data_IF_217162305589
#
_entry.id   IF_217162305589
#
_cell.length_a   1.000
_cell.length_b   1.000
_cell.length_c   1.000
_cell.angle_alpha   90.00
_cell.angle_beta   90.00
_cell.angle_gamma   90.00
#
_symmetry.space_group_name_H-M   'P 1'
#
loop_
_entity.id
_entity.type
_entity.pdbx_description
1 polymer ?
#
# COMPACT_ATOMS: atom_id res chain seq x y z
N UNK A 1 2.76 -9.10 -18.94
CA UNK A 1 4.02 -9.17 -19.02
C UNK A 1 4.69 -8.47 -19.80
N UNK A 2 4.59 -8.70 -21.18
CA UNK A 2 5.30 -8.04 -22.20
C UNK A 2 5.18 -6.43 -22.16
N UNK A 3 5.03 -5.57 -21.83
CA UNK A 3 4.91 -4.09 -21.70
C UNK A 3 6.39 -3.89 -20.78
N UNK A 4 6.65 -4.88 -19.70
CA UNK A 4 7.33 -4.31 -18.69
C UNK A 4 9.48 -5.30 -18.86
N UNK A 5 8.89 -5.52 -20.10
CA UNK A 5 10.10 -5.92 -20.78
C UNK A 5 11.06 -4.92 -21.82
N UNK A 6 10.15 -4.20 -21.86
CA UNK A 6 10.71 -2.60 -22.78
C UNK A 6 10.99 -1.81 -21.92
N UNK A 7 10.68 -1.26 -20.57
CA UNK A 7 10.83 -0.17 -20.20
C UNK A 7 12.18 -0.51 -19.55
N UNK A 8 13.08 0.67 -18.74
CA UNK A 8 14.16 0.54 -18.22
C UNK A 8 13.51 0.08 -17.09
N UNK A 9 15.09 -0.58 -16.15
CA UNK A 9 14.70 -1.56 -15.05
C UNK A 9 14.24 -0.39 -13.97
N UNK A 10 14.80 0.53 -13.76
CA UNK A 10 15.19 1.79 -13.02
C UNK A 10 13.86 2.40 -13.10
N UNK A 11 12.97 2.57 -14.40
CA UNK A 11 12.32 3.09 -14.40
C UNK A 11 10.55 2.83 -13.05
N UNK A 12 10.56 3.95 -12.66
CA UNK A 12 9.04 3.95 -11.67
C UNK A 12 7.72 3.55 -12.46
N UNK A 13 7.23 2.32 -11.85
CA UNK A 13 6.02 2.22 -12.29
C UNK A 13 4.97 2.59 -11.16
N UNK A 14 3.42 2.93 -11.90
CA UNK A 14 2.18 2.49 -10.85
C UNK A 14 1.54 1.52 -11.01
N UNK A 15 0.87 0.59 -10.35
CA UNK A 15 -0.10 0.03 -10.47
C UNK A 15 -1.06 -0.06 -9.87
N UNK A 16 -2.47 0.13 -10.61
CA UNK A 16 -3.90 0.32 -9.62
C UNK A 16 -4.83 -0.60 -9.58
N UNK A 17 -5.89 -0.89 -8.52
CA UNK A 17 -6.97 -0.85 -9.37
C UNK A 17 -8.08 0.37 -9.84
N UNK A 18 -8.99 -0.09 -10.51
CA UNK A 18 -9.87 0.92 -11.78
C UNK A 18 -10.62 2.24 -10.56
N UNK A 19 -10.96 1.71 -9.71
CA UNK A 19 -11.76 2.45 -8.49
C UNK A 19 -10.90 2.99 -7.31
N UNK A 20 -9.58 3.63 -7.45
CA UNK A 20 -8.77 4.46 -6.41
C UNK A 20 -8.49 5.79 -6.91
N UNK A 21 -9.13 6.47 -5.83
CA UNK A 21 -8.87 7.90 -5.51
C UNK A 21 -7.71 8.28 -5.32
N UNK A 22 -7.13 9.68 -5.65
CA UNK A 22 -5.64 9.56 -5.75
C UNK A 22 -5.98 11.39 -5.03
N UNK A 23 -5.00 11.38 -3.96
CA UNK A 23 -5.15 12.74 -3.40
C UNK A 23 -3.88 13.45 -4.03
N UNK A 24 -3.27 14.96 -4.28
CA UNK A 24 -2.30 15.60 -4.20
C UNK A 24 -1.26 14.78 -3.73
N UNK A 25 0.34 15.05 -4.71
CA UNK A 25 1.56 14.65 -4.47
C UNK A 25 1.43 13.22 -4.06
N UNK A 26 0.66 11.78 -4.21
CA UNK A 26 0.21 10.50 -4.36
C UNK A 26 2.00 10.34 -4.69
N UNK A 27 2.26 10.46 -5.94
CA UNK A 27 2.99 9.88 -6.53
C UNK A 27 4.51 10.19 -5.93
N UNK A 28 4.55 11.56 -6.02
CA UNK A 28 5.94 12.29 -5.25
C UNK A 28 5.79 11.67 -3.94
N UNK A 29 5.51 11.59 -2.99
CA UNK A 29 5.27 10.66 -1.63
C UNK A 29 5.47 9.58 -1.71
N UNK A 30 4.97 8.69 -2.23
CA UNK A 30 5.41 7.30 -3.19
C UNK A 30 6.41 7.33 -3.47
N UNK A 31 7.50 7.87 -4.40
CA UNK A 31 8.44 7.83 -4.49
C UNK A 31 9.88 8.52 -3.90
N UNK A 32 9.41 9.38 -3.29
CA UNK A 32 10.23 10.13 -2.01
C UNK A 32 10.17 8.93 -0.66
N UNK A 33 9.57 8.10 -0.55
CA UNK A 33 9.58 6.97 0.64
C UNK A 33 10.13 5.83 0.08
N UNK A 34 10.09 5.49 -1.49
CA UNK A 34 10.59 4.49 -1.86
C UNK A 34 12.14 4.68 -1.55
N UNK A 35 13.43 6.32 -1.87
CA UNK A 35 14.45 6.66 -2.23
C UNK A 35 14.94 6.21 -1.06
N UNK A 36 13.72 6.94 0.57
CA UNK A 36 14.15 6.50 1.85
C UNK A 36 14.94 5.45 2.15
N UNK A 37 14.25 4.47 1.88
CA UNK A 37 14.79 3.12 2.29
C UNK A 37 15.45 2.27 1.49
N UNK A 38 16.30 0.98 1.84
CA UNK A 38 16.87 0.06 0.99
C UNK A 38 15.81 -0.77 0.35
N UNK A 39 16.53 -1.19 -1.12
CA UNK A 39 15.56 -2.61 -1.41
C UNK A 39 14.16 -2.68 -1.44
N UNK A 40 13.24 -0.88 -1.62
CA UNK A 40 12.15 -1.28 -1.62
C UNK A 40 11.45 -2.44 -2.82
N UNK A 41 10.60 -2.45 -2.79
CA UNK A 41 9.72 -3.30 -3.58
C UNK A 41 8.63 -2.85 -4.39
N UNK A 42 7.89 -2.45 -3.18
CA UNK A 42 6.65 -1.80 -3.63
C UNK A 42 6.30 -0.50 -2.38
N UNK A 43 5.73 0.35 -2.47
CA UNK A 43 5.21 1.30 -1.84
C UNK A 43 3.91 1.87 -2.11
N UNK A 44 2.78 1.39 -0.92
CA UNK A 44 1.26 2.02 -1.33
C UNK A 44 1.33 3.47 -0.71
N UNK A 45 -0.05 4.31 -0.91
CA UNK A 45 -0.04 5.40 -0.63
C UNK A 45 -1.36 5.22 0.38
N UNK A 46 -2.11 4.05 0.28
CA UNK A 46 -2.77 3.68 1.26
C UNK A 46 -2.50 3.01 2.55
N UNK A 47 -2.79 3.70 3.53
CA UNK A 47 -2.57 2.78 5.08
C UNK A 47 -4.19 2.26 5.12
N UNK A 48 -4.21 0.56 5.17
CA UNK A 48 -5.21 -0.27 5.40
C UNK A 48 -4.56 -1.27 6.78
N UNK A 49 -5.30 -1.20 7.79
CA UNK A 49 -5.38 -1.91 8.88
C UNK A 49 -5.02 -3.40 8.77
N UNK A 50 -6.19 -3.87 8.12
CA UNK A 50 -6.22 -5.47 7.49
C UNK A 50 -5.03 -5.36 7.12
N UNK A 51 -4.53 -5.51 5.95
CA UNK A 51 -3.08 -5.50 5.26
C UNK A 51 -2.17 -5.99 6.29
N UNK A 52 -2.06 -5.34 7.11
CA UNK A 52 -1.14 -5.82 8.15
C UNK A 52 -0.85 -6.95 8.61
N UNK A 53 -1.77 -8.12 8.38
CA UNK A 53 -1.52 -9.42 8.65
C UNK A 53 -0.88 -10.64 7.99
N UNK A 54 -0.52 -9.92 6.49
CA UNK A 54 0.45 -10.64 5.71
C UNK A 54 1.28 -10.09 4.26
N UNK A 55 2.33 -10.76 3.80
CA UNK A 55 3.25 -10.25 3.19
C UNK A 55 4.25 -9.18 3.58
N UNK A 56 4.62 -9.10 5.05
CA UNK A 56 5.41 -8.51 5.69
C UNK A 56 6.47 -9.28 6.12
N UNK A 57 6.43 -10.12 6.39
CA UNK A 57 7.71 -11.03 7.04
C UNK A 57 8.85 -10.52 7.27
N UNK A 58 9.65 -10.37 5.58
CA UNK A 58 10.84 -9.78 5.39
C UNK A 58 10.76 -8.26 6.14
N UNK A 59 9.99 -7.50 5.68
CA UNK A 59 9.58 -6.31 6.00
C UNK A 59 10.27 -6.14 7.39
N UNK A 60 9.47 -7.11 8.04
CA UNK A 60 9.13 -7.05 10.20
C UNK A 60 10.51 -7.64 10.50
N UNK A 61 11.17 -8.45 9.69
CA UNK A 61 12.31 -8.89 10.53
C UNK A 61 13.87 -7.60 9.78
N UNK A 62 13.38 -7.29 9.12
CA UNK A 62 14.31 -6.08 8.24
C UNK A 62 14.45 -4.84 9.73
N UNK A 63 13.32 -4.72 9.84
CA UNK A 63 12.97 -3.25 10.50
C UNK A 63 13.27 -3.28 12.18
N UNK A 64 12.82 -4.89 12.40
CA UNK A 64 13.71 -5.16 14.02
C UNK A 64 15.04 -4.97 14.23
N UNK A 65 15.55 -4.82 13.04
CA UNK A 65 17.33 -5.43 12.96
C UNK A 65 17.66 -3.93 12.74
N UNK A 66 17.13 -2.93 11.55
CA UNK A 66 17.46 -1.71 11.60
C UNK A 66 17.06 -0.56 11.68
N UNK A 67 15.74 -0.80 12.31
CA UNK A 67 15.19 0.64 12.29
C UNK A 67 14.41 0.85 13.63
N UNK A 68 13.82 1.94 13.70
CA UNK A 68 12.84 1.92 14.92
C UNK A 68 11.25 1.26 14.77
N UNK A 69 11.19 -0.05 15.18
CA UNK A 69 9.94 -0.90 14.97
C UNK A 69 8.52 -0.53 16.32
N UNK A 70 7.66 -0.34 15.62
CA UNK A 70 6.55 -0.11 16.94
C UNK A 70 5.30 -1.24 16.68
N UNK A 71 4.57 -1.21 17.50
CA UNK A 71 3.03 -1.94 17.25
C UNK A 71 1.88 -1.21 18.06
N UNK A 72 1.04 -0.86 17.22
CA UNK A 72 0.29 -0.14 17.90
C UNK A 72 -1.10 0.75 16.89
N UNK A 73 -2.06 1.50 17.74
CA UNK A 73 -3.56 1.85 16.19
C UNK A 73 -3.10 3.37 15.98
N UNK A 74 -2.07 3.14 15.08
CA UNK A 74 -1.63 4.35 14.45
C UNK A 74 -2.87 4.87 13.55
N UNK A 75 -3.63 4.55 12.70
CA UNK A 75 -3.95 3.99 11.65
C UNK A 75 -5.54 5.48 11.68
N UNK A 76 -6.01 6.05 11.20
CA UNK A 76 -7.16 6.67 12.20
C UNK A 76 -8.18 5.67 11.32
N UNK A 77 -9.29 5.65 12.74
CA UNK A 77 -10.36 4.95 12.93
C UNK A 77 -11.29 5.53 11.47
N UNK A 78 -11.26 6.81 11.21
CA UNK A 78 -11.55 7.46 9.49
C UNK A 78 -11.77 6.40 8.67
N UNK A 79 -10.38 6.48 8.38
CA UNK A 79 -9.50 5.80 7.28
C UNK A 79 -10.38 3.98 7.61
N UNK A 80 -9.96 3.14 8.64
CA UNK A 80 -11.09 2.03 8.24
C UNK A 80 -12.30 2.43 8.07
N UNK A 81 -13.57 3.54 8.70
CA UNK A 81 -14.79 3.61 8.23
C UNK A 81 -15.02 4.19 6.68
N UNK A 82 -14.22 4.20 5.95
CA UNK A 82 -13.83 4.72 5.08
C UNK A 82 -13.46 3.51 3.61
N UNK A 83 -12.90 3.05 4.21
CA UNK A 83 -12.55 1.46 3.88
C UNK A 83 -14.06 0.71 3.74
N UNK A 84 -14.76 0.75 4.95
CA UNK A 84 -15.94 -0.24 5.12
C UNK A 84 -16.46 0.27 3.84
N UNK A 85 -16.75 1.12 4.38
CA UNK A 85 -18.11 2.11 3.02
C UNK A 85 -17.45 1.60 1.34
N UNK A 86 -16.34 1.66 1.74
CA UNK A 86 -15.97 1.36 -0.24
C UNK A 86 -16.11 -0.18 -0.67
N UNK A 87 -16.09 -0.73 0.47
CA UNK A 87 -16.49 -2.17 0.24
C UNK A 87 -17.78 -2.78 0.59
N UNK A 88 -18.20 -2.32 0.98
CA UNK A 88 -20.03 -2.60 1.19
C UNK A 88 -19.88 -3.36 2.35
N UNK A 89 -18.87 -3.37 3.87
CA UNK A 89 -18.58 -4.01 4.84
C UNK A 89 -19.66 -2.86 5.88
N UNK A 90 -20.15 -4.09 6.70
CA UNK A 90 -20.50 -3.53 8.30
C UNK A 90 -19.49 -2.85 9.30
N UNK A 91 -20.11 -2.00 9.65
CA UNK A 91 -18.94 -1.43 10.45
C UNK A 91 -18.59 -2.11 12.13
N UNK A 92 -19.34 -2.63 12.54
CA UNK A 92 -19.55 -3.60 13.63
C UNK A 92 -18.71 -4.78 13.63
N UNK A 93 -19.17 -5.62 12.33
CA UNK A 93 -18.16 -6.78 11.66
C UNK A 93 -16.95 -5.83 11.39
N UNK A 94 -16.80 -5.10 10.87
CA UNK A 94 -15.32 -5.01 10.80
C UNK A 94 -14.33 -4.81 11.91
N UNK A 95 -14.64 -3.60 13.17
CA UNK A 95 -14.28 -3.69 14.40
C UNK A 95 -14.02 -5.06 15.05
N UNK A 96 -14.80 -5.65 15.19
CA UNK A 96 -14.83 -7.40 15.61
C UNK A 96 -13.78 -7.85 14.57
N UNK A 97 -13.77 -7.96 13.61
CA UNK A 97 -12.75 -8.93 12.82
C UNK A 97 -11.44 -7.99 12.67
N UNK A 98 -11.05 -6.88 13.07
CA UNK A 98 -9.90 -5.79 13.37
C UNK A 98 -9.22 -5.82 14.86
N UNK A 99 -10.18 -5.93 16.01
CA UNK A 99 -9.70 -6.07 16.92
C UNK A 99 -8.26 -5.95 17.58
N UNK A 100 -7.90 -7.23 17.25
CA UNK A 100 -6.90 -7.75 17.92
C UNK A 100 -5.87 -7.24 16.84
N UNK A 101 -6.07 -6.43 15.57
CA UNK A 101 -5.01 -6.41 14.26
C UNK A 101 -4.02 -5.16 15.00
N UNK A 102 -2.91 -5.04 14.91
CA UNK A 102 -2.07 -3.50 15.16
C UNK A 102 -1.37 -3.48 14.16
N UNK A 103 -1.32 -1.79 13.90
CA UNK A 103 -0.73 -1.68 12.41
C UNK A 103 0.69 -1.28 13.31
N UNK A 104 1.45 -1.53 12.17
CA UNK A 104 2.81 -1.77 12.13
C UNK A 104 3.79 -0.82 11.49
N UNK A 105 4.78 0.02 12.39
CA UNK A 105 5.15 1.44 11.93
C UNK A 105 6.56 1.34 11.85
N UNK A 106 7.24 1.62 11.46
CA UNK A 106 8.42 1.39 11.32
C UNK A 106 9.50 3.01 11.10
N UNK A 107 10.23 3.32 11.53
CA UNK A 107 11.20 4.77 11.12
C UNK A 107 12.78 3.94 10.92
N UNK A 108 13.04 4.68 9.58
CA UNK A 108 14.37 4.57 9.35
C UNK A 108 15.18 6.13 9.50
N UNK A 109 16.11 5.85 9.66
CA UNK A 109 16.76 7.91 9.68
C UNK A 109 15.50 9.13 9.14
N UNK A 110 14.42 8.72 10.38
CA UNK A 110 13.65 9.56 10.66
C UNK A 110 13.20 9.88 9.98
N UNK A 111 12.56 8.94 8.85
CA UNK A 111 11.56 8.65 8.22
C UNK A 111 10.73 7.54 8.92
N UNK A 112 9.22 8.07 8.43
CA UNK A 112 7.80 7.16 8.89
C UNK A 112 7.59 6.10 7.85
N UNK A 113 7.12 5.07 8.03
CA UNK A 113 6.64 4.28 7.17
C UNK A 113 5.71 3.23 7.93
N UNK A 114 4.51 2.90 7.49
CA UNK A 114 3.50 1.26 7.75
C UNK A 114 4.67 -0.10 6.86
N UNK A 115 4.84 -1.12 7.59
CA UNK A 115 6.01 -2.28 7.35
C UNK A 115 4.79 -3.05 6.37
N UNK A 116 4.18 -2.27 5.19
CA UNK A 116 3.57 -3.35 4.49
C UNK A 116 3.45 -2.18 3.47
N UNK A 117 2.89 -3.01 2.20
CA UNK A 117 1.95 -2.36 0.60
C UNK A 117 0.68 -2.70 0.48
N UNK A 118 -0.25 -2.49 0.13
CA UNK A 118 -1.53 -2.37 -0.09
C UNK A 118 -1.47 -3.33 -1.80
N UNK A 119 -1.75 -4.38 -2.49
CA UNK A 119 -1.65 -4.87 -3.96
C UNK A 119 -2.57 -4.06 -4.51
N UNK A 120 -3.59 -2.98 -4.32
CA UNK A 120 -4.59 -2.71 -4.96
C UNK A 120 -3.98 -1.40 -5.13
N UNK A 121 -3.05 -0.69 -5.18
CA UNK A 121 -2.27 0.15 -5.40
C UNK A 121 -0.67 0.17 -4.80
N UNK A 122 -0.09 0.51 -5.80
CA UNK A 122 1.86 0.70 -5.10
C UNK A 122 2.26 1.33 -6.22
N UNK A 123 3.44 1.81 -6.06
CA UNK A 123 4.65 1.86 -7.42
C UNK A 123 5.98 1.38 -6.89
N UNK A 124 6.46 0.57 -7.71
CA UNK A 124 7.71 0.00 -7.57
C UNK A 124 8.82 0.36 -8.67
N UNK A 125 10.05 -0.38 -8.90
CA UNK A 125 10.94 -0.25 -10.22
C UNK A 125 10.56 -1.81 -11.17
N UNK A 126 10.28 -1.36 -12.45
CA UNK A 126 10.46 -2.40 -13.73
C UNK A 126 11.08 -3.40 -13.24
N UNK A 127 12.39 -3.29 -13.26
CA UNK A 127 13.21 -4.15 -12.82
C UNK A 127 12.68 -5.65 -11.61
N UNK A 128 12.55 -4.82 -10.48
CA UNK A 128 12.02 -5.49 -9.59
C UNK A 128 10.68 -6.34 -9.52
N UNK A 129 10.19 -5.76 -10.58
CA UNK A 129 8.56 -6.71 -10.49
C UNK A 129 8.50 -7.67 -11.45
N UNK A 130 9.49 -7.33 -12.41
CA UNK A 130 10.32 -8.12 -13.88
C UNK A 130 10.60 -9.60 -12.86
N UNK A 131 12.03 -9.08 -12.20
CA UNK A 131 12.40 -10.03 -11.56
C UNK A 131 11.67 -10.97 -10.56
N UNK A 132 10.68 -10.48 -9.77
CA UNK A 132 9.48 -11.15 -9.12
C UNK A 132 8.82 -11.81 -9.85
N UNK A 133 8.40 -11.47 -10.78
CA UNK A 133 7.86 -12.28 -12.44
C UNK A 133 8.60 -13.38 -12.51
N UNK A 134 9.30 -13.43 -12.94
CA UNK A 134 10.23 -14.40 -13.43
C UNK A 134 10.74 -15.59 -12.42
N UNK A 135 10.66 -14.84 -10.80
CA UNK A 135 10.70 -16.38 -10.32
C UNK A 135 9.56 -16.82 -10.06
N UNK A 136 8.85 -16.27 -9.87
CA UNK A 136 7.69 -16.49 -9.85
C UNK A 136 5.91 -16.45 -10.97
N UNK A 137 6.01 -17.00 -11.60
CA UNK A 137 5.05 -17.21 -12.85
C UNK A 137 3.56 -16.64 -12.42
N UNK A 138 2.75 -16.99 -11.08
CA UNK A 138 2.07 -17.47 -10.93
C UNK A 138 1.71 -15.51 -9.81
N UNK A 139 2.80 -15.04 -9.69
CA UNK A 139 2.68 -13.71 -8.87
C UNK A 139 1.64 -12.23 -9.24
N UNK A 140 0.97 -12.68 -10.33
CA UNK A 140 -0.34 -11.79 -10.71
C UNK A 140 -1.59 -12.43 -11.01
N UNK A 141 -1.46 -13.80 -10.52
CA UNK A 141 -2.72 -14.67 -10.36
C UNK A 141 -3.37 -13.96 -9.10
N UNK A 142 -2.73 -13.80 -8.01
CA UNK A 142 -3.66 -13.30 -6.93
C UNK A 142 -2.85 -12.16 -5.87
N UNK A 143 -3.62 -11.45 -5.15
CA UNK A 143 -3.12 -10.45 -4.73
C UNK A 143 -2.27 -11.14 -3.52
N UNK A 144 -2.58 -11.99 -2.86
CA UNK A 144 -1.83 -12.72 -1.68
C UNK A 144 -0.47 -13.26 -2.50
N UNK A 145 -0.75 -14.11 -3.59
CA UNK A 145 0.58 -14.52 -4.49
C UNK A 145 1.52 -13.46 -4.54
N UNK A 146 0.81 -12.49 -5.38
CA UNK A 146 2.10 -11.04 -5.30
C UNK A 146 2.59 -10.55 -3.95
N UNK A 147 1.81 -10.18 -3.07
CA UNK A 147 2.39 -9.89 -1.80
C UNK A 147 3.61 -10.97 -0.95
N UNK A 148 2.94 -11.95 -1.18
CA UNK A 148 4.27 -13.07 -0.96
C UNK A 148 5.45 -13.20 -1.46
N UNK A 149 5.40 -13.01 -3.19
CA UNK A 149 6.32 -13.18 -3.84
C UNK A 149 7.15 -12.01 -3.85
N UNK A 150 6.70 -10.92 -3.41
CA UNK A 150 7.63 -9.36 -2.92
C UNK A 150 8.43 -9.37 -2.08
N UNK A 151 7.58 -10.26 -0.64
CA UNK A 151 7.92 -10.34 0.62
C UNK A 151 9.51 -11.42 0.63
N UNK A 152 9.38 -12.74 -0.19
CA UNK A 152 10.17 -14.01 -0.05
C UNK A 152 11.08 -13.23 -1.08
N UNK A 153 11.27 -12.87 -2.04
CA UNK A 153 12.18 -11.97 -2.96
C UNK A 153 12.84 -10.95 -2.09
N UNK A 154 12.90 -10.51 -0.85
CA UNK A 154 13.88 -9.83 0.45
C UNK A 154 13.60 -8.54 -0.09
N UNK A 155 12.43 -8.30 -0.75
CA UNK A 155 11.87 -6.98 -0.66
C UNK A 155 11.76 -5.91 0.58
N UNK A 156 11.86 -4.80 0.54
CA UNK A 156 10.45 -4.13 1.85
C UNK A 156 9.34 -3.87 1.12
N UNK A 157 8.28 -3.92 2.04
CA UNK A 157 7.05 -3.12 1.43
C UNK A 157 6.54 -2.51 2.33
N UNK A 158 6.38 -1.35 2.54
CA UNK A 158 6.32 -0.10 2.78
C UNK A 158 4.48 0.71 2.40
N UNK A 159 4.24 1.41 3.25
CA UNK A 159 3.24 2.68 2.88
C UNK A 159 3.34 3.78 3.95
N UNK A 160 3.11 4.96 3.10
CA UNK A 160 3.20 6.02 3.44
C UNK A 160 1.95 6.22 4.60
N UNK A 161 2.64 6.81 5.57
CA UNK A 161 1.88 7.57 7.33
C UNK A 161 0.37 8.13 6.85
N UNK A 162 1.08 8.98 6.11
CA UNK A 162 -0.39 9.71 5.49
C UNK A 162 -0.52 9.32 4.12
N UNK A 163 -2.39 9.49 4.59
CA UNK A 163 -3.30 8.74 3.04
C UNK A 163 -3.14 9.75 2.21
N UNK A 164 -2.38 9.45 1.01
CA UNK A 164 -2.65 9.50 -0.50
C UNK A 164 -3.39 9.17 -2.18
N UNK A 165 -3.52 7.87 -1.27
CA UNK A 165 -5.01 7.30 -2.01
C UNK A 165 -5.63 6.24 -1.15
N UNK A 166 -7.29 6.01 -1.56
CA UNK A 166 -8.12 5.76 -1.06
C UNK A 166 -9.28 4.74 -1.94
N UNK A 167 -9.69 3.42 -1.59
CA UNK A 167 -10.67 2.73 -2.43
C UNK A 167 -11.65 3.78 -2.59
N UNK A 168 -12.72 3.57 -3.51
CA UNK A 168 -13.77 4.21 -3.53
C UNK A 168 -14.38 3.48 -3.79
N UNK A 169 -14.66 2.08 -4.37
CA UNK A 169 -15.53 0.89 -4.52
C UNK A 169 -16.83 1.62 -5.39
N UNK A 170 -17.98 1.48 -5.70
CA UNK A 170 -18.67 1.70 -5.89
C UNK A 170 -20.01 2.92 -5.44
N UNK A 171 -19.56 3.37 -4.75
CA UNK A 171 -20.03 4.73 -3.51
C UNK A 171 -19.42 5.56 -3.27
N UNK A 172 -19.75 6.67 -4.41
CA UNK A 172 -19.23 8.00 -4.02
C UNK A 172 -19.51 8.68 -2.99
N UNK A 173 -18.74 8.74 -1.90
CA UNK A 173 -19.19 9.61 -0.52
C UNK A 173 -19.12 11.09 -0.79
N UNK A 174 -19.85 12.37 -0.03
CA UNK A 174 -20.36 13.64 -0.01
C UNK A 174 -18.82 14.37 -0.16
N UNK A 175 -17.80 13.80 -0.03
CA UNK A 175 -16.63 14.68 -0.32
C UNK A 175 -15.95 14.56 -1.91
N UNK A 176 -16.30 13.35 -2.22
CA UNK A 176 -15.82 13.40 -3.75
C UNK A 176 -16.65 13.31 -5.03
N UNK A 177 -18.44 14.07 -4.46
CA UNK A 177 -19.33 14.36 -5.27
C UNK A 177 -18.88 15.46 -6.04
N UNK A 178 -19.23 15.86 -7.32
CA UNK A 178 -18.63 17.12 -7.83
C UNK A 178 -19.49 18.56 -7.16
N UNK A 179 -18.75 19.38 -6.77
CA UNK A 179 -19.87 20.23 -5.85
C UNK A 179 -20.23 21.03 -7.04
N UNK A 180 -21.79 21.27 -7.23
CA UNK A 180 -23.12 21.92 -7.97
C UNK A 180 -22.64 23.47 -8.19
N UNK A 181 -21.98 23.71 -8.88
CA UNK A 181 -21.82 25.38 -9.18
C UNK A 181 -23.16 25.33 -9.56
N UNK A 182 -23.02 26.42 -8.36
CA UNK A 182 -24.53 27.66 -8.02
C UNK A 182 -24.39 28.45 -9.26
N UNK A 183 -25.01 28.31 -10.66
CA UNK A 183 -25.39 29.36 -10.96
C UNK A 183 -26.18 30.39 -10.63
N UNK A 184 -25.61 31.43 -10.20
CA UNK A 184 -26.19 32.67 -9.86
C UNK A 184 -26.53 33.18 -10.81
#
# INVERSE_FOLDING_TARGET
AGLLRIVPPETIIGLADDDMYYYPNWFKASVDLMRSYPNVGQVSGWPVRTQMRWGNNFTIKWARKYAVYEEGKFIPEQWDRDFCTSIGREWDFHVHYTKNDMDKRITYQGIPAYAVAHHCQFVCKAGNLVEILRQNNEAMSDDKVLDNAVDGAGFLRLTTVERYVRHIGNVLDDELKPKRKRHA
#
